data_IF_772153152316
#
_entry.id   IF_772153152316
#
_cell.length_a   1.000
_cell.length_b   1.000
_cell.length_c   1.000
_cell.angle_alpha   90.00
_cell.angle_beta   90.00
_cell.angle_gamma   90.00
#
_symmetry.space_group_name_H-M   'P 1'
#
loop_
_entity.id
_entity.type
_entity.pdbx_description
1 polymer ?
#
# COMPACT_ATOMS: atom_id res chain seq x y z
N UNK A 1 20.91 -43.95 -29.83
CA UNK A 1 20.29 -42.56 -30.08
C UNK A 1 19.43 -42.33 -28.38
N UNK A 2 18.96 -43.40 -27.44
CA UNK A 2 18.01 -43.45 -26.52
C UNK A 2 18.64 -42.51 -25.42
N UNK A 3 20.31 -43.26 -25.33
CA UNK A 3 20.89 -42.45 -24.49
C UNK A 3 21.06 -40.99 -24.29
N UNK A 4 21.09 -40.37 -25.60
CA UNK A 4 21.16 -38.97 -26.05
C UNK A 4 19.95 -37.71 -25.48
N UNK A 5 18.75 -38.52 -26.22
CA UNK A 5 17.46 -37.89 -25.55
C UNK A 5 17.63 -38.25 -24.27
N UNK A 6 17.89 -39.43 -23.80
CA UNK A 6 17.25 -38.92 -22.19
C UNK A 6 18.22 -37.94 -21.19
N UNK A 7 19.43 -37.66 -21.74
CA UNK A 7 20.62 -36.38 -21.24
C UNK A 7 20.16 -35.20 -21.83
N UNK A 8 19.07 -35.13 -22.63
CA UNK A 8 18.91 -33.62 -23.05
C UNK A 8 17.88 -33.43 -22.75
N UNK A 9 16.90 -34.57 -22.51
CA UNK A 9 15.87 -34.30 -21.36
C UNK A 9 15.52 -33.82 -19.62
N UNK A 10 17.35 -34.03 -19.29
CA UNK A 10 17.52 -34.33 -17.62
C UNK A 10 17.70 -32.75 -17.70
N UNK A 11 18.79 -32.29 -18.57
CA UNK A 11 19.51 -31.23 -18.95
C UNK A 11 18.61 -30.02 -19.15
N UNK A 12 17.19 -30.19 -19.65
CA UNK A 12 16.66 -28.82 -20.13
C UNK A 12 15.60 -28.85 -18.83
N UNK A 13 15.43 -29.71 -18.70
CA UNK A 13 14.10 -30.00 -16.98
C UNK A 13 14.96 -29.48 -15.92
N UNK A 14 15.87 -29.94 -16.09
CA UNK A 14 17.40 -28.91 -14.78
C UNK A 14 17.31 -27.68 -15.05
N UNK A 15 17.45 -26.81 -16.66
CA UNK A 15 17.74 -25.85 -16.66
C UNK A 15 16.14 -24.95 -16.33
N UNK A 16 15.05 -25.57 -16.71
CA UNK A 16 13.62 -24.90 -16.17
C UNK A 16 13.89 -25.07 -14.71
N UNK A 17 14.27 -25.55 -14.20
CA UNK A 17 13.61 -25.63 -12.32
C UNK A 17 14.94 -24.60 -11.70
N UNK A 18 16.18 -24.38 -12.69
CA UNK A 18 17.38 -22.94 -12.17
C UNK A 18 16.41 -21.91 -12.31
N UNK A 19 16.09 -21.41 -13.53
CA UNK A 19 15.26 -20.32 -13.85
C UNK A 19 13.83 -20.03 -13.02
N UNK A 20 13.46 -21.10 -12.23
CA UNK A 20 12.08 -20.45 -11.53
C UNK A 20 12.85 -20.43 -9.79
N UNK A 21 14.00 -20.38 -9.95
CA UNK A 21 13.94 -19.75 -8.29
C UNK A 21 14.76 -18.72 -8.37
N UNK A 22 15.20 -18.26 -9.23
CA UNK A 22 16.09 -16.52 -9.16
C UNK A 22 14.74 -15.52 -8.70
N UNK A 23 13.46 -15.68 -8.58
CA UNK A 23 12.78 -14.78 -8.14
C UNK A 23 12.60 -13.84 -7.15
N UNK A 24 13.73 -13.54 -6.43
CA UNK A 24 14.54 -12.71 -5.62
C UNK A 24 13.25 -11.46 -5.31
N UNK A 25 13.66 -11.80 -3.79
CA UNK A 25 12.38 -10.92 -3.33
C UNK A 25 12.87 -9.41 -3.46
N UNK A 26 12.30 -8.54 -4.10
CA UNK A 26 12.47 -7.16 -3.95
C UNK A 26 12.31 -6.94 -2.97
N UNK A 27 13.01 -6.23 -2.17
CA UNK A 27 13.00 -5.81 -0.87
C UNK A 27 12.28 -4.99 -0.63
N UNK A 28 10.70 -4.80 -0.27
CA UNK A 28 9.72 -3.66 -0.43
C UNK A 28 10.25 -2.49 -0.05
N UNK A 29 10.23 -1.52 -0.67
CA UNK A 29 10.12 -0.03 -0.71
C UNK A 29 9.67 0.63 1.04
N UNK A 30 10.15 0.77 1.90
CA UNK A 30 9.05 1.39 2.92
C UNK A 30 8.54 2.73 3.04
N UNK A 31 7.28 2.49 3.16
CA UNK A 31 6.51 4.10 2.77
C UNK A 31 6.66 5.52 3.54
N UNK A 32 6.88 6.58 3.14
CA UNK A 32 7.07 7.45 4.17
C UNK A 32 5.86 7.59 5.38
N UNK A 33 6.12 8.22 6.02
CA UNK A 33 5.22 8.04 7.53
C UNK A 33 4.22 8.97 6.92
N UNK A 34 2.76 8.63 6.99
CA UNK A 34 1.48 9.13 7.17
C UNK A 34 0.74 8.18 6.00
N UNK A 35 1.44 7.49 5.37
CA UNK A 35 1.28 6.73 4.21
C UNK A 35 0.34 5.42 4.65
N UNK A 36 -1.07 5.32 4.13
CA UNK A 36 -2.08 4.22 3.72
C UNK A 36 -1.41 2.70 4.15
N UNK A 37 -0.33 2.37 2.97
CA UNK A 37 0.61 1.60 3.25
C UNK A 37 1.72 1.17 4.36
N UNK A 38 2.19 0.40 4.44
CA UNK A 38 3.49 0.49 5.34
C UNK A 38 4.81 0.08 4.28
N UNK A 39 4.43 -1.01 3.45
CA UNK A 39 5.44 -1.15 1.90
C UNK A 39 4.73 -0.49 0.62
N UNK A 40 5.88 -0.02 -0.46
CA UNK A 40 5.41 0.44 -1.61
C UNK A 40 4.50 -1.07 -2.35
N UNK A 41 3.46 -0.80 -3.06
CA UNK A 41 2.48 -1.73 -3.73
C UNK A 41 2.55 -1.20 -5.16
N UNK A 42 3.88 -1.91 -5.84
CA UNK A 42 4.03 -1.79 -7.33
C UNK A 42 2.92 -2.68 -7.84
N UNK A 43 1.99 -3.16 -7.88
CA UNK A 43 1.53 -4.25 -8.22
C UNK A 43 0.03 -3.99 -7.73
N UNK A 44 -1.11 -4.02 -8.03
CA UNK A 44 -2.72 -4.87 -7.71
C UNK A 44 -2.61 -5.79 -6.63
N UNK A 45 -1.60 -6.37 -7.17
CA UNK A 45 -1.38 -8.46 -6.14
C UNK A 45 -0.64 -7.87 -5.16
N UNK A 46 0.16 -7.16 -4.74
CA UNK A 46 1.06 -6.51 -3.78
C UNK A 46 0.02 -5.62 -2.74
N UNK A 47 -0.21 -4.67 -3.25
CA UNK A 47 -1.58 -3.91 -2.36
C UNK A 47 -2.64 -4.87 -1.73
N UNK A 48 -3.74 -5.88 -2.40
CA UNK A 48 -3.90 -6.67 -1.82
C UNK A 48 -3.34 -7.52 -1.13
N UNK A 49 -2.38 -8.31 -1.11
CA UNK A 49 -1.56 -8.94 -0.13
C UNK A 49 -1.05 -8.27 0.90
N UNK A 50 -0.60 -7.05 1.04
CA UNK A 50 -0.49 -6.05 2.17
C UNK A 50 -1.81 -5.39 3.10
N UNK A 51 -2.87 -5.65 2.46
CA UNK A 51 -4.46 -5.31 3.01
C UNK A 51 -5.04 -6.84 3.73
N UNK A 52 -4.48 -7.48 3.04
CA UNK A 52 -5.07 -9.10 3.82
C UNK A 52 -4.07 -9.90 4.90
N UNK A 53 -2.53 -9.33 4.91
CA UNK A 53 -1.81 -9.67 5.67
C UNK A 53 -1.65 -8.68 6.99
N UNK A 54 -1.94 -6.87 6.88
CA UNK A 54 -2.07 -6.53 7.64
C UNK A 54 -3.16 -5.91 8.25
N UNK A 55 -3.47 -6.08 9.18
CA UNK A 55 -5.23 -5.58 9.92
C UNK A 55 -5.09 -4.38 10.40
N UNK A 56 -3.89 -3.67 10.51
CA UNK A 56 -3.56 -1.90 10.53
C UNK A 56 -4.06 -1.40 9.13
N UNK A 57 -3.37 -1.72 8.20
CA UNK A 57 -3.83 -1.39 6.88
C UNK A 57 -5.15 -1.35 6.67
N UNK A 58 -5.63 -2.87 6.63
CA UNK A 58 -7.10 -3.02 6.13
C UNK A 58 -7.82 -1.98 7.13
N UNK A 59 -7.36 -1.39 8.41
CA UNK A 59 -8.64 -0.80 9.26
C UNK A 59 -8.65 0.16 8.98
N UNK A 60 -7.28 1.27 8.43
CA UNK A 60 -7.10 2.34 7.68
C UNK A 60 -8.43 2.60 7.04
N UNK A 61 -8.05 1.46 5.74
CA UNK A 61 -9.42 1.52 4.11
C UNK A 61 -10.92 1.81 4.61
N UNK A 62 -10.88 0.44 5.50
CA UNK A 62 -12.36 0.58 5.97
C UNK A 62 -12.78 1.48 6.48
N UNK A 63 -11.65 2.33 7.66
CA UNK A 63 -12.87 3.24 8.51
C UNK A 63 -12.29 4.18 6.78
N UNK A 64 -11.80 4.88 6.07
CA UNK A 64 -11.51 5.43 5.42
C UNK A 64 -13.11 5.83 4.78
N UNK A 65 -12.97 4.81 3.86
CA UNK A 65 -14.15 4.22 3.28
C UNK A 65 -15.54 3.75 3.40
N UNK A 66 -15.72 3.49 4.46
CA UNK A 66 -16.81 3.13 5.21
C UNK A 66 -17.53 1.29 5.23
N UNK A 67 -16.92 0.55 4.41
CA UNK A 67 -16.93 -0.60 3.56
C UNK A 67 -16.41 -1.78 4.65
N UNK A 68 -17.21 -2.54 4.46
CA UNK A 68 -16.71 -4.28 4.94
C UNK A 68 -15.18 -4.72 4.77
N UNK A 69 -14.59 -5.55 5.15
CA UNK A 69 -13.34 -6.08 4.79
C UNK A 69 -13.86 -6.46 3.43
N UNK A 70 -14.34 -7.34 3.45
CA UNK A 70 -14.76 -8.58 2.19
C UNK A 70 -15.16 -7.05 0.94
N UNK A 71 -15.74 -6.67 1.05
CA UNK A 71 -16.24 -5.82 -0.03
C UNK A 71 -15.00 -4.48 -0.37
N UNK A 72 -14.33 -4.33 0.56
CA UNK A 72 -12.93 -4.23 0.03
C UNK A 72 -11.93 -4.61 -0.93
N UNK A 73 -11.78 -6.46 -0.53
CA UNK A 73 -10.78 -6.81 -0.84
C UNK A 73 -12.03 -7.28 -2.42
N UNK A 74 -12.84 -7.43 -2.28
CA UNK A 74 -13.39 -7.78 -3.96
C UNK A 74 -13.64 -6.33 -4.85
N UNK A 75 -13.67 -5.38 -4.17
CA UNK A 75 -13.05 -4.28 -4.82
C UNK A 75 -11.79 -4.16 -5.46
N UNK A 76 -10.64 -4.00 -4.77
CA UNK A 76 -9.49 -4.17 -5.12
C UNK A 76 -8.98 -5.27 -6.06
N UNK A 77 -9.95 -6.66 -5.74
CA UNK A 77 -9.75 -7.41 -6.90
C UNK A 77 -9.83 -6.98 -8.48
N UNK A 78 -11.37 -6.91 -8.59
CA UNK A 78 -12.10 -6.88 -9.47
C UNK A 78 -11.99 -5.05 -10.16
N UNK A 79 -11.92 -3.95 -9.85
CA UNK A 79 -12.21 -3.39 -10.26
C UNK A 79 -10.62 -2.08 -10.18
N UNK A 80 -9.96 -2.60 -9.44
CA UNK A 80 -9.36 -2.06 -9.55
C UNK A 80 -7.49 -2.19 -10.18
N UNK A 81 -7.08 -1.15 -11.18
CA UNK A 81 -6.23 -1.37 -12.01
C UNK A 81 -5.15 -0.13 -11.61
N UNK A 82 -3.49 -0.01 -12.52
CA UNK A 82 -3.10 0.76 -12.12
C UNK A 82 -2.78 1.26 -13.93
N UNK A 83 -2.82 2.58 -13.54
CA UNK A 83 -2.92 3.63 -14.83
C UNK A 83 -2.60 4.40 -14.48
N UNK A 84 -1.81 5.23 -15.87
CA UNK A 84 -0.74 6.19 -15.57
C UNK A 84 -2.06 7.77 -16.17
N UNK A 85 -1.72 8.34 -15.18
CA UNK A 85 -2.32 9.60 -15.64
C UNK A 85 -2.24 10.32 -16.84
N UNK A 86 -3.06 10.42 -17.75
CA UNK A 86 -3.37 11.15 -19.72
C UNK A 86 -3.32 12.63 -19.06
N UNK A 87 -3.57 13.60 -17.84
CA UNK A 87 -3.76 14.58 -17.45
C UNK A 87 -3.61 14.69 -16.04
N UNK A 88 -2.92 16.02 -16.03
CA UNK A 88 -2.78 16.66 -14.86
C UNK A 88 -4.10 16.52 -14.00
N UNK A 89 -3.81 16.14 -12.66
CA UNK A 89 -4.84 15.74 -11.97
C UNK A 89 -4.87 16.94 -10.52
N UNK A 90 -5.97 17.66 -9.93
CA UNK A 90 -5.97 18.62 -8.51
C UNK A 90 -6.33 17.62 -7.73
N UNK A 91 -6.47 16.24 -6.79
CA UNK A 91 -7.32 16.03 -6.38
C UNK A 91 -7.25 16.31 -4.44
N UNK A 92 -7.86 16.20 -3.61
CA UNK A 92 -7.79 15.69 -2.14
C UNK A 92 -6.94 14.45 -2.05
N UNK A 93 -5.89 14.36 -1.09
CA UNK A 93 -5.10 13.10 -0.71
C UNK A 93 -5.29 13.19 0.52
N UNK A 94 -5.62 11.79 1.15
CA UNK A 94 -5.55 11.37 2.65
C UNK A 94 -4.72 11.23 3.03
N UNK A 95 -4.23 11.48 4.13
CA UNK A 95 -2.89 10.95 5.34
C UNK A 95 -3.60 10.78 6.94
N UNK A 96 -2.61 9.06 6.97
CA UNK A 96 -2.55 9.26 8.42
C UNK A 96 -1.96 9.95 9.13
N UNK A 97 -2.25 10.88 10.38
CA UNK A 97 -1.27 11.30 11.47
C UNK A 97 -0.47 9.99 12.17
N UNK A 98 0.58 10.92 13.01
CA UNK A 98 1.04 9.78 14.25
C UNK A 98 0.47 9.23 15.36
N UNK A 99 -0.93 9.90 15.44
CA UNK A 99 -1.78 9.54 16.59
C UNK A 99 -3.19 8.75 15.52
N UNK A 100 -2.87 8.32 14.49
CA UNK A 100 -4.19 7.84 14.00
C UNK A 100 -5.15 8.11 13.31
N UNK A 101 -5.27 9.59 13.22
CA UNK A 101 -6.18 10.35 12.43
C UNK A 101 -6.01 10.55 11.14
N UNK A 102 -7.22 10.78 10.77
CA UNK A 102 -7.08 11.55 8.71
C UNK A 102 -7.01 12.59 8.97
N UNK A 103 -6.14 13.02 8.00
CA UNK A 103 -6.26 14.58 7.39
C UNK A 103 -5.74 14.36 5.76
N UNK A 104 -7.03 15.73 5.42
CA UNK A 104 -6.51 15.89 4.31
C UNK A 104 -5.56 16.88 3.56
N UNK A 105 -5.13 16.46 2.37
CA UNK A 105 -4.15 17.66 1.72
C UNK A 105 -4.40 18.13 0.12
N UNK A 106 -5.12 18.77 -0.65
CA UNK A 106 -4.94 19.12 -1.66
C UNK A 106 -3.81 18.58 -2.69
N UNK A 107 -3.48 18.15 -3.80
CA UNK A 107 -2.00 17.66 -4.13
C UNK A 107 -2.42 18.10 -5.81
N UNK A 108 -1.34 18.24 -6.44
CA UNK A 108 -1.34 18.21 -7.92
C UNK A 108 -0.66 16.86 -8.32
N UNK A 109 -1.25 16.04 -9.16
CA UNK A 109 -0.86 15.04 -9.29
C UNK A 109 -0.48 15.44 -11.12
N UNK A 110 0.35 15.85 -11.33
CA UNK A 110 1.12 15.84 -13.00
C UNK A 110 0.48 14.55 -13.67
N UNK A 111 0.49 14.74 -15.09
CA UNK A 111 0.49 13.84 -16.20
C UNK A 111 1.67 13.10 -16.20
N UNK A 112 0.98 11.90 -16.51
CA UNK A 112 2.41 10.28 -16.76
C UNK A 112 2.26 10.02 -15.20
N UNK A 113 1.69 10.62 -14.02
CA UNK A 113 1.81 9.74 -12.41
C UNK A 113 1.13 8.70 -12.54
N UNK A 114 1.62 7.40 -12.07
CA UNK A 114 0.47 6.50 -11.73
C UNK A 114 0.02 6.20 -10.71
N UNK A 115 -1.14 5.57 -10.76
CA UNK A 115 -2.26 5.64 -10.13
C UNK A 115 -3.04 4.54 -9.43
N UNK A 116 -4.00 4.22 -8.86
CA UNK A 116 -4.59 3.21 -8.58
C UNK A 116 -6.20 3.67 -9.00
N UNK A 117 -6.77 3.15 -10.22
CA UNK A 117 -8.14 3.58 -10.53
C UNK A 117 -9.04 2.76 -11.06
N UNK A 118 -10.51 3.35 -10.95
CA UNK A 118 -11.42 2.02 -11.35
C UNK A 118 -10.80 1.92 -13.28
N UNK A 119 -12.09 0.94 -12.97
CA UNK A 119 -12.13 0.68 -14.72
C UNK A 119 -13.02 1.59 -15.64
N UNK A 120 -13.24 2.80 -15.27
CA UNK A 120 -14.01 3.70 -15.82
C UNK A 120 -12.55 4.90 -15.85
N UNK A 121 -11.59 4.25 -15.24
CA UNK A 121 -10.12 5.01 -15.38
C UNK A 121 -10.29 6.47 -14.13
N UNK A 122 -11.08 6.37 -13.56
CA UNK A 122 -11.27 7.28 -12.10
C UNK A 122 -9.91 6.66 -10.85
N UNK A 123 -8.97 7.90 -10.29
CA UNK A 123 -8.42 7.53 -9.73
C UNK A 123 -8.80 7.27 -8.49
N UNK A 124 -8.70 5.95 -7.15
CA UNK A 124 -9.12 5.73 -6.23
C UNK A 124 -8.08 5.90 -5.34
N UNK A 125 -6.37 5.55 -5.26
CA UNK A 125 -5.55 5.47 -4.72
C UNK A 125 -4.17 5.70 -5.12
N UNK A 126 -3.26 6.75 -4.28
CA UNK A 126 -1.70 6.72 -4.95
C UNK A 126 -0.79 5.67 -5.64
N UNK A 127 -0.18 5.41 -5.94
CA UNK A 127 0.35 4.62 -6.39
C UNK A 127 1.94 3.60 -5.38
N UNK A 128 2.08 4.51 -5.26
CA UNK A 128 3.77 4.57 -4.41
C UNK A 128 3.67 4.81 -2.38
N UNK A 129 2.32 4.95 -2.23
CA UNK A 129 1.59 5.49 -0.53
C UNK A 129 0.52 4.40 -0.68
N UNK A 130 -0.43 4.51 -1.57
CA UNK A 130 -1.65 3.57 -1.40
C UNK A 130 -2.86 4.64 -0.85
N UNK A 131 -2.32 6.04 -0.28
CA UNK A 131 -3.49 6.69 -0.39
C UNK A 131 -4.37 7.16 -0.78
N UNK A 132 -5.86 7.21 -0.15
CA UNK A 132 -7.04 7.57 -0.96
C UNK A 132 -6.63 8.86 -1.84
N UNK A 133 -7.67 8.77 -2.66
CA UNK A 133 -7.94 10.53 -3.74
C UNK A 133 -8.95 10.60 -3.28
N UNK A 134 -9.83 9.93 -3.30
CA UNK A 134 -11.28 10.10 -2.56
C UNK A 134 -11.89 9.72 -1.34
N UNK A 135 -13.04 9.98 -1.39
CA UNK A 135 -13.80 9.77 0.27
C UNK A 135 -14.30 8.19 0.09
N UNK A 136 -15.20 8.18 -1.21
CA UNK A 136 -16.11 6.88 -0.76
C UNK A 136 -15.44 5.96 -1.82
N UNK A 137 -16.03 4.77 -2.05
CA UNK A 137 -15.68 4.08 -3.03
C UNK A 137 -16.55 3.79 -3.71
N UNK A 138 -16.35 3.70 -5.28
CA UNK A 138 -17.28 3.66 -6.69
C UNK A 138 -17.86 2.26 -6.40
N UNK A 139 -17.99 1.19 -5.50
CA UNK A 139 -18.51 0.04 -5.15
C UNK A 139 -20.22 0.32 -5.96
N UNK A 140 -20.28 -0.87 -7.12
CA UNK A 140 -21.95 -0.37 -7.78
C UNK A 140 -23.13 -0.76 -6.53
N UNK A 141 -23.12 0.30 -6.10
CA UNK A 141 -23.99 0.49 -4.89
C UNK A 141 -25.93 -0.09 -5.01
N UNK A 142 -25.53 -1.37 -4.87
CA UNK A 142 -26.30 -2.27 -4.15
C UNK A 142 -26.28 -1.59 -2.57
N UNK A 143 -27.23 -0.85 -2.36
CA UNK A 143 -28.10 0.41 -1.63
C UNK A 143 -28.06 -0.32 -0.74
N UNK A 144 -27.10 -0.91 0.69
CA UNK A 144 -27.30 -1.14 1.61
C UNK A 144 -28.69 -0.09 2.35
N UNK A 145 -29.93 -1.00 2.06
CA UNK A 145 -31.03 -0.61 2.60
C UNK A 145 -30.55 0.70 3.68
N UNK A 146 -31.17 1.66 3.58
CA UNK A 146 -30.78 3.01 4.98
C UNK A 146 -31.72 2.29 5.80
N UNK A 147 -31.48 1.22 6.60
CA UNK A 147 -32.68 1.10 7.46
C UNK A 147 -33.19 2.47 8.08
N UNK A 148 -34.51 2.79 7.68
CA UNK A 148 -35.28 4.25 7.45
C UNK A 148 -35.81 3.86 9.40
N UNK A 149 -34.94 4.95 10.02
CA UNK A 149 -34.81 5.31 11.25
C UNK A 149 -35.89 5.43 11.11
N UNK A 150 -37.00 4.49 12.05
CA UNK A 150 -38.70 4.72 12.27
C UNK A 150 -39.16 5.91 12.91
N UNK A 151 -39.13 7.12 12.32
CA UNK A 151 -39.53 8.07 12.67
C UNK A 151 -41.08 7.69 13.27
N UNK A 152 -40.94 7.92 14.24
CA UNK A 152 -42.50 7.30 15.46
C UNK A 152 -43.16 7.93 14.50
N UNK A 153 -44.82 6.90 14.22
CA UNK A 153 -45.71 7.47 13.17
C UNK A 153 -46.67 8.72 13.80
N UNK A 154 -46.60 9.48 13.29
CA UNK A 154 -47.01 10.80 13.17
C UNK A 154 -48.98 10.01 13.29
N UNK A 155 -49.25 9.83 13.92
CA UNK A 155 -50.80 9.30 14.16
C UNK A 155 -51.64 9.55 13.25
N UNK A 156 -52.66 8.85 12.84
CA UNK A 156 -52.96 8.67 11.03
C UNK A 156 -54.42 9.98 11.78
N UNK A 157 -54.37 10.96 11.31
CA UNK A 157 -55.49 12.12 11.29
C UNK A 157 -56.70 11.18 10.69
N UNK A 158 -57.42 10.62 11.37
CA UNK A 158 -58.64 10.36 10.63
C UNK A 158 -59.91 11.24 10.98
N UNK A 159 -59.93 11.38 9.51
CA UNK A 159 -61.17 12.38 9.01
C UNK A 159 -62.49 11.41 9.84
N UNK A 160 -62.73 11.73 11.42
CA UNK A 160 -64.10 11.15 11.87
C UNK A 160 -64.92 11.67 10.93
N UNK A 161 -66.24 11.42 10.33
CA UNK A 161 -67.37 12.05 10.13
C UNK A 161 -68.54 12.12 11.62
N UNK A 162 -68.64 13.50 11.60
CA UNK A 162 -69.52 13.48 12.77
C UNK A 162 -70.83 12.44 13.50
N UNK A 163 -70.33 11.89 14.13
CA UNK A 163 -71.85 11.28 14.83
C UNK A 163 -71.37 11.21 16.56
N UNK A 164 -72.88 11.85 16.72
CA UNK A 164 -73.43 12.82 18.32
C UNK A 164 -72.56 11.66 19.26
N UNK A 165 -72.37 12.95 20.47
CA UNK A 165 -72.40 12.79 21.89
C UNK A 165 -72.50 11.23 22.31
N UNK A 166 -71.33 10.43 23.66
CA UNK A 166 -71.54 9.93 24.58
C UNK A 166 -70.44 10.16 25.51
N UNK A 167 -70.72 10.97 26.54
CA UNK A 167 -70.13 11.53 27.96
C UNK A 167 -69.41 10.05 28.89
N UNK A 168 -68.42 10.70 29.63
CA UNK A 168 -67.74 9.60 31.04
C UNK A 168 -66.58 9.10 30.55
N UNK A 169 -65.56 10.03 31.15
CA UNK A 169 -64.93 9.25 32.15
C UNK A 169 -63.41 9.54 32.76
N UNK A 170 -63.14 10.14 33.64
CA UNK A 170 -61.48 10.33 34.45
C UNK A 170 -61.15 8.76 34.50
N UNK A 171 -59.53 9.05 34.56
CA UNK A 171 -59.07 8.08 35.30
C UNK A 171 -57.49 8.70 35.61
N UNK A 172 -57.25 9.20 37.04
CA UNK A 172 -56.21 8.85 37.15
C UNK A 172 -55.17 8.16 37.69
N UNK A 173 -54.22 7.38 37.11
CA UNK A 173 -52.92 6.47 37.67
C UNK A 173 -51.49 6.89 37.27
N UNK A 174 -50.52 7.24 37.98
CA UNK A 174 -49.63 7.12 39.22
C UNK A 174 -48.56 6.69 38.47
N UNK A 175 -47.71 7.01 38.95
CA UNK A 175 -46.11 6.37 39.37
C UNK A 175 -45.79 5.43 40.46
N UNK A 176 -45.15 4.48 40.84
CA UNK A 176 -43.58 5.16 40.58
C UNK A 176 -43.04 3.26 40.41
N UNK A 177 -41.89 2.97 40.26
CA UNK A 177 -40.73 3.35 40.96
C UNK A 177 -39.24 3.36 40.09
N UNK A 178 -38.33 3.23 40.88
CA UNK A 178 -36.48 2.94 40.52
C UNK A 178 -36.59 1.52 40.52
N UNK A 179 -35.37 1.18 40.11
CA UNK A 179 -34.51 -0.21 40.17
C UNK A 179 -34.16 -0.43 38.66
N UNK A 180 -33.00 -1.05 38.74
CA UNK A 180 -31.79 -1.62 40.06
C UNK A 180 -30.15 -0.52 39.97
N UNK A 181 -29.19 -0.42 40.69
CA UNK A 181 -28.20 -0.65 40.33
C UNK A 181 -27.32 -1.37 39.74
N UNK A 182 -26.31 -1.51 38.95
CA UNK A 182 -25.21 -2.41 38.33
C UNK A 182 -23.70 -2.46 38.68
N UNK A 183 -23.26 -3.21 39.25
CA UNK A 183 -21.95 -2.95 40.44
C UNK A 183 -20.70 -2.34 40.17
N UNK A 184 -20.38 -1.94 40.42
CA UNK A 184 -19.32 -0.85 40.34
C UNK A 184 -17.98 -2.45 40.84
N UNK A 185 -17.15 -2.99 39.63
CA UNK A 185 -16.32 -3.76 40.26
C UNK A 185 -14.85 -3.04 40.48
N UNK A 186 -14.01 -3.87 41.48
CA UNK A 186 -12.72 -3.25 41.77
C UNK A 186 -12.26 -3.05 40.81
N UNK A 187 -11.54 -2.33 40.69
CA UNK A 187 -10.40 -1.95 39.88
C UNK A 187 -9.32 -2.17 40.23
N UNK A 188 -8.67 -3.45 39.84
CA UNK A 188 -7.56 -3.86 40.33
C UNK A 188 -6.24 -3.11 39.59
N UNK A 189 -5.05 -2.20 40.36
CA UNK A 189 -4.55 -1.80 40.08
C UNK A 189 -3.02 -2.64 39.34
N UNK A 190 -2.77 -2.38 38.30
CA UNK A 190 -1.61 -3.07 37.31
C UNK A 190 -0.67 -2.64 37.88
N UNK A 191 0.06 -3.92 38.59
CA UNK A 191 1.71 -3.16 38.80
C UNK A 191 2.23 -2.59 38.29
N UNK A 192 2.90 -1.80 38.69
CA UNK A 192 4.17 -0.92 38.09
C UNK A 192 5.57 -1.62 37.98
N UNK A 193 6.16 -2.82 36.71
CA UNK A 193 6.92 -2.79 36.74
C UNK A 193 8.06 -1.59 36.23
N UNK A 194 9.17 -2.17 37.20
CA UNK A 194 10.50 -0.65 37.10
C UNK A 194 10.43 -0.55 35.35
N UNK A 195 10.84 1.01 35.60
CA UNK A 195 11.29 1.15 34.34
C UNK A 195 13.35 1.10 34.24
N UNK A 196 13.73 -0.14 33.34
CA UNK A 196 15.10 -0.62 33.59
C UNK A 196 15.24 0.33 32.34
N UNK A 197 16.97 0.93 32.86
CA UNK A 197 17.24 1.99 32.26
C UNK A 197 18.10 1.14 31.27
N UNK A 198 17.76 2.12 30.09
CA UNK A 198 18.34 1.97 28.65
C UNK A 198 19.93 2.36 28.84
N UNK A 199 20.70 2.47 27.83
CA UNK A 199 22.19 2.58 28.38
C UNK A 199 22.03 3.65 27.47
N UNK A 200 22.94 4.91 28.12
CA UNK A 200 22.93 6.17 27.39
C UNK A 200 23.81 6.25 25.80
N UNK A 201 22.95 5.87 24.29
CA UNK A 201 23.51 6.21 23.59
C UNK A 201 24.30 7.65 23.06
N UNK A 202 25.27 8.02 23.48
CA UNK A 202 25.61 9.25 22.91
C UNK A 202 26.21 9.11 21.65
N UNK A 203 25.23 10.11 20.81
CA UNK A 203 25.49 10.75 19.37
C UNK A 203 26.62 11.66 19.54
N UNK A 204 27.26 11.68 18.49
CA UNK A 204 28.04 12.84 18.22
C UNK A 204 27.54 14.58 17.54
N UNK A 205 27.70 15.38 17.85
CA UNK A 205 27.05 16.39 16.83
C UNK A 205 27.41 16.53 15.41
N UNK A 206 26.16 16.85 14.79
CA UNK A 206 26.63 16.89 13.24
C UNK A 206 26.33 18.27 12.92
N UNK A 207 27.37 19.15 12.63
CA UNK A 207 27.39 20.14 12.10
C UNK A 207 27.22 20.14 10.55
N UNK A 208 25.78 21.13 10.64
CA UNK A 208 25.10 21.54 9.06
C UNK A 208 25.72 22.86 8.83
N UNK A 209 26.63 22.29 7.62
CA UNK A 209 27.06 23.44 6.86
C UNK A 209 26.79 23.11 5.64
N UNK A 210 25.95 24.93 5.06
CA UNK A 210 24.80 24.92 4.46
C UNK A 210 25.81 25.11 2.98
N UNK A 211 25.64 24.66 1.64
CA UNK A 211 26.08 25.03 0.75
C UNK A 211 25.10 25.02 -0.57
N UNK A 212 25.52 27.06 -0.96
CA UNK A 212 24.81 27.01 -2.14
C UNK A 212 24.95 26.94 -3.58
N UNK A 213 24.77 26.67 -4.20
CA UNK A 213 24.52 27.65 -6.12
C UNK A 213 25.44 26.79 -6.70
N UNK A 214 25.41 27.15 -8.04
CA UNK A 214 26.03 26.66 -9.34
C UNK A 214 25.38 25.38 -9.61
N UNK A 215 24.59 25.26 -10.68
CA UNK A 215 25.01 25.74 -12.01
C UNK A 215 26.32 25.56 -13.11
N UNK A 216 26.51 25.15 -14.17
CA UNK A 216 27.82 25.03 -14.86
C UNK A 216 27.52 23.40 -15.91
N UNK A 217 28.12 23.05 -16.49
CA UNK A 217 27.72 23.05 -17.71
C UNK A 217 28.47 21.75 -18.76
N UNK A 218 27.43 21.54 -19.72
CA UNK A 218 27.86 20.81 -21.09
C UNK A 218 29.52 20.11 -21.00
N UNK A 219 29.79 18.78 -21.48
CA UNK A 219 30.82 17.94 -21.65
C UNK A 219 30.30 16.94 -22.02
N UNK A 220 30.04 16.60 -23.52
CA UNK A 220 30.76 16.35 -24.57
C UNK A 220 31.94 14.65 -24.55
N UNK A 221 31.86 14.05 -25.63
CA UNK A 221 32.72 13.51 -25.71
C UNK A 221 34.19 12.95 -24.96
N UNK A 222 34.84 11.44 -24.88
CA UNK A 222 35.89 11.17 -25.41
C UNK A 222 36.70 10.67 -24.24
N UNK A 223 37.10 9.16 -24.51
CA UNK A 223 37.83 8.57 -23.09
C UNK A 223 39.18 8.97 -22.61
N UNK A 224 39.52 8.79 -21.76
CA UNK A 224 41.15 8.15 -21.43
C UNK A 224 42.05 9.43 -20.85
N UNK A 225 42.26 8.81 -19.54
CA UNK A 225 43.44 8.82 -18.82
C UNK A 225 43.95 10.58 -18.35
N UNK A 226 43.46 11.45 -17.52
CA UNK A 226 44.46 11.80 -16.59
C UNK A 226 44.16 11.59 -15.17
N UNK A 227 45.45 11.78 -14.64
CA UNK A 227 45.82 11.23 -13.12
C UNK A 227 45.99 12.61 -12.29
N UNK A 228 45.68 12.17 -11.22
CA UNK A 228 46.56 13.85 -9.99
C UNK A 228 46.12 14.47 -10.23
N UNK A 229 45.40 15.36 -9.52
CA UNK A 229 45.68 16.27 -7.80
C UNK A 229 44.74 16.28 -6.66
N UNK A 230 45.00 15.81 -5.58
CA UNK A 230 44.21 16.63 -4.83
C UNK A 230 42.92 17.18 -3.95
N UNK A 231 42.51 16.13 -3.36
CA UNK A 231 41.25 16.38 -2.95
C UNK A 231 40.96 15.21 -1.09
N UNK A 232 41.07 15.59 0.14
CA UNK A 232 40.86 14.57 1.10
C UNK A 232 40.08 13.51 1.43
N UNK A 233 40.71 12.23 0.87
CA UNK A 233 39.44 11.27 1.18
C UNK A 233 39.04 11.07 2.10
N UNK A 234 37.51 11.51 2.54
CA UNK A 234 36.69 11.23 3.59
C UNK A 234 36.54 9.13 2.82
N UNK A 235 36.45 8.26 3.73
CA UNK A 235 36.74 6.79 3.48
C UNK A 235 35.02 6.77 3.20
N UNK A 236 34.96 6.39 1.74
CA UNK A 236 33.56 5.54 1.13
C UNK A 236 32.34 5.05 2.17
N UNK A 237 31.11 5.62 2.38
CA UNK A 237 30.21 4.57 3.54
C UNK A 237 31.04 3.11 3.08
N UNK A 238 30.75 2.68 3.76
CA UNK A 238 30.99 0.92 3.76
C UNK A 238 29.52 0.50 2.62
N UNK A 239 29.95 0.17 1.35
CA UNK A 239 29.24 -0.48 0.60
C UNK A 239 28.31 -1.45 1.10
N UNK A 240 27.37 -1.56 2.01
CA UNK A 240 27.00 -2.81 1.81
C UNK A 240 26.49 -3.60 0.86
N UNK A 241 27.11 -4.71 0.51
CA UNK A 241 26.54 -5.24 -0.69
C UNK A 241 25.66 -5.79 -1.03
N UNK A 242 24.37 -5.32 -1.63
CA UNK A 242 23.03 -5.39 -1.91
C UNK A 242 22.70 -7.03 -2.68
N UNK A 243 22.27 -8.15 -2.26
CA UNK A 243 22.44 -9.22 -2.54
C UNK A 243 22.23 -9.54 -4.10
N UNK A 244 21.56 -8.28 -5.04
CA UNK A 244 21.69 -8.26 -6.28
C UNK A 244 22.83 -8.28 -6.86
N UNK A 245 23.68 -7.83 -6.26
CA UNK A 245 25.03 -7.58 -7.24
C UNK A 245 25.90 -9.18 -7.28
N UNK A 246 25.83 -9.75 -6.36
CA UNK A 246 26.52 -11.02 -6.38
C UNK A 246 25.97 -12.10 -7.73
N UNK A 247 24.79 -11.75 -8.35
CA UNK A 247 24.55 -12.61 -9.60
C UNK A 247 25.19 -12.46 -10.71
N UNK A 248 25.48 -11.53 -10.91
CA UNK A 248 26.21 -10.87 -12.30
C UNK A 248 27.34 -11.77 -12.23
N UNK A 249 28.13 -11.83 -11.63
CA UNK A 249 29.84 -12.83 -11.91
C UNK A 249 29.73 -13.65 -12.36
N UNK A 250 28.03 -15.09 -11.94
CA UNK A 250 28.40 -16.20 -12.13
C UNK A 250 28.43 -16.54 -14.02
N UNK A 251 27.97 -15.50 -14.57
CA UNK A 251 27.38 -15.31 -15.98
C UNK A 251 28.48 -15.68 -17.03
N UNK A 252 29.80 -15.82 -16.93
CA UNK A 252 30.83 -15.70 -17.91
C UNK A 252 31.34 -17.42 -18.01
N UNK A 253 30.55 -18.60 -17.52
CA UNK A 253 31.49 -19.45 -17.27
C UNK A 253 30.91 -20.60 -18.37
N UNK A 254 30.18 -20.62 -19.44
CA UNK A 254 29.90 -21.67 -19.83
C UNK A 254 30.45 -21.49 -21.58
N UNK A 255 31.63 -22.38 -21.00
CA UNK A 255 32.29 -22.63 -22.65
C UNK A 255 31.77 -23.66 -22.85
N UNK A 256 31.19 -23.84 -24.48
CA UNK A 256 30.83 -24.63 -25.09
C UNK A 256 31.74 -24.84 -26.28
N UNK A 257 32.46 -26.56 -25.96
CA UNK A 257 33.09 -27.15 -26.68
C UNK A 257 32.27 -28.03 -27.60
N UNK A 258 32.30 -27.39 -28.80
CA UNK A 258 31.36 -28.05 -29.88
C UNK A 258 31.65 -27.28 -31.59
N UNK A 259 32.60 -27.82 -31.58
CA UNK A 259 32.82 -27.51 -33.46
C UNK A 259 32.02 -28.04 -34.42
N UNK A 260 30.96 -27.55 -34.77
CA UNK A 260 30.00 -27.74 -36.22
C UNK A 260 31.87 -27.40 -37.92
N UNK A 261 32.03 -28.19 -38.15
CA UNK A 261 32.65 -28.03 -39.06
C UNK A 261 32.01 -27.24 -40.71
N UNK A 262 32.83 -26.06 -40.58
CA UNK A 262 31.83 -25.40 -42.23
C UNK A 262 32.98 -26.03 -43.39
N UNK A 263 32.32 -27.42 -43.93
CA UNK A 263 32.79 -27.88 -45.23
C UNK A 263 32.33 -26.59 -46.37
N UNK A 264 33.46 -26.17 -46.87
CA UNK A 264 33.47 -25.50 -48.18
C UNK A 264 33.37 -26.24 -48.76
N UNK A 265 32.29 -26.38 -49.78
CA UNK A 265 32.09 -27.16 -50.95
C UNK A 265 32.82 -26.34 -52.82
N UNK A 266 33.63 -26.44 -53.02
CA UNK A 266 34.23 -25.66 -53.81
C UNK A 266 33.97 -26.91 -55.11
N UNK A 267 34.05 -25.91 -56.14
CA UNK A 267 33.79 -26.02 -57.93
C UNK A 267 32.72 -26.33 -58.33
N UNK A 268 32.61 -26.03 -59.66
CA UNK A 268 33.44 -25.63 -60.85
C UNK A 268 33.00 -23.91 -61.29
#
# INVERSE_FOLDING_TARGET
>A
MREMTYRFVIAVAGALLAVSATQGAQAAERTPPGSYLVYRATTVGELRNQVAKNVVVRSRYTRHFGVSPAQLDSFFANDLSLVSLKEPLRTRCWYIDRAGRQSVKTKLLPRGTMVFATASGEPVLSWSCGNPLRADLPVGVVKPSKETAVKPAAEPEVKVLPNPMETISTAVVAAPPACVAASALPVAAPPVLASALAPAVSMPPILSTASFGGIEILGLLGGAAFAIRGGGHSPPPAVIPEPSSAAAVVGFLVVLPGACRFSRKKRP
#
